data_IF_220337382582
#
_entry.id   IF_220337382582
#
_cell.length_a   1.000
_cell.length_b   1.000
_cell.length_c   1.000
_cell.angle_alpha   90.00
_cell.angle_beta   90.00
_cell.angle_gamma   90.00
#
_symmetry.space_group_name_H-M   'P 1'
#
loop_
_entity.id
_entity.type
_entity.pdbx_description
1 polymer ?
#
# COMPACT_ATOMS: atom_id res chain seq x y z
N UNK A 1 -15.05 -8.45 -4.15
CA UNK A 1 -14.65 -7.56 -2.69
C UNK A 1 -13.20 -7.33 -3.53
N UNK A 2 -12.75 -6.01 -3.25
CA UNK A 2 -11.32 -5.54 -3.56
C UNK A 2 -10.28 -6.28 -2.66
N UNK A 3 -9.35 -6.74 -3.00
CA UNK A 3 -8.73 -7.28 -2.22
C UNK A 3 -6.79 -5.92 -2.81
N UNK A 4 -6.15 -5.70 -1.51
CA UNK A 4 -5.74 -4.70 -1.85
C UNK A 4 -4.27 -5.37 -2.72
N UNK A 5 -4.29 -5.97 -3.68
CA UNK A 5 -2.63 -6.34 -4.66
C UNK A 5 -1.54 -5.45 -4.14
N UNK A 6 -0.27 -6.28 -3.96
CA UNK A 6 1.15 -5.69 -3.79
C UNK A 6 1.53 -5.81 -4.99
N UNK A 7 2.05 -4.87 -5.78
CA UNK A 7 2.51 -4.62 -7.40
C UNK A 7 4.00 -4.16 -6.84
N UNK A 8 5.22 -4.60 -8.56
CA UNK A 8 5.74 -4.15 -8.37
C UNK A 8 6.46 -3.34 -9.49
N UNK A 9 6.82 -1.74 -9.01
CA UNK A 9 6.85 -1.14 -10.53
C UNK A 9 7.90 -0.88 -11.36
N UNK A 10 7.89 -0.68 -12.72
CA UNK A 10 8.69 -0.84 -13.53
C UNK A 10 9.55 0.47 -13.68
N UNK A 11 11.18 0.12 -14.03
CA UNK A 11 11.93 1.39 -13.77
C UNK A 11 11.90 2.04 -12.69
N UNK A 12 12.10 1.51 -11.48
CA UNK A 12 12.06 2.42 -10.21
C UNK A 12 13.49 2.06 -9.47
N UNK A 13 14.14 1.69 -10.24
CA UNK A 13 15.30 1.15 -9.56
C UNK A 13 15.89 0.75 -8.27
N UNK A 14 14.82 0.60 -7.97
CA UNK A 14 14.32 0.13 -6.62
C UNK A 14 13.45 -1.21 -6.58
N UNK A 15 13.44 -2.51 -6.45
CA UNK A 15 12.02 -3.25 -6.80
C UNK A 15 11.56 -3.09 -5.55
N UNK A 16 11.07 -2.14 -4.88
CA UNK A 16 10.12 -1.99 -4.04
C UNK A 16 8.65 -2.41 -4.11
N UNK A 17 8.46 -3.09 -3.75
CA UNK A 17 6.64 -3.21 -3.49
C UNK A 17 6.01 -2.19 -3.09
N UNK A 18 4.73 -2.14 -3.73
CA UNK A 18 3.79 -1.16 -3.14
C UNK A 18 2.16 -1.90 -3.19
N UNK A 19 1.32 -1.67 -1.89
CA UNK A 19 0.15 -1.77 -2.14
C UNK A 19 -0.57 -1.10 -2.45
N UNK A 20 -1.48 -1.54 -3.49
CA UNK A 20 -2.65 -0.91 -4.11
C UNK A 20 -3.79 -0.60 -2.66
N UNK A 21 -4.13 0.67 -2.57
CA UNK A 21 -5.03 1.48 -1.74
C UNK A 21 -6.55 1.91 -2.67
N UNK A 22 -6.38 2.04 -3.81
CA UNK A 22 -7.27 2.17 -4.42
C UNK A 22 -8.75 1.08 -4.66
N UNK A 23 -9.68 1.82 -4.92
CA UNK A 23 -11.36 1.37 -4.49
C UNK A 23 -11.35 0.55 -6.42
N UNK A 24 -11.76 -0.87 -6.29
CA UNK A 24 -11.74 -1.53 -7.81
C UNK A 24 -11.93 -0.30 -8.69
N UNK A 25 -13.53 0.13 -7.94
CA UNK A 25 -14.23 1.23 -9.29
C UNK A 25 -13.00 1.82 -10.37
N UNK A 26 -12.41 2.18 -9.11
CA UNK A 26 -11.00 3.15 -10.26
C UNK A 26 -10.57 1.59 -10.84
N UNK A 27 -9.77 0.98 -10.00
CA UNK A 27 -8.89 0.09 -11.11
C UNK A 27 -9.55 -0.62 -12.34
N UNK A 28 -10.23 -0.67 -12.15
CA UNK A 28 -11.25 -1.24 -13.42
C UNK A 28 -11.56 0.06 -13.98
N UNK A 29 -11.61 1.46 -14.40
CA UNK A 29 -11.98 1.80 -14.84
C UNK A 29 -10.90 2.57 -15.86
N UNK A 30 -11.26 3.76 -16.75
CA UNK A 30 -10.29 4.18 -17.92
C UNK A 30 -8.81 4.65 -17.32
N UNK A 31 -8.94 5.70 -15.59
CA UNK A 31 -8.33 6.00 -15.54
C UNK A 31 -6.83 5.73 -15.38
N UNK A 32 -5.41 6.24 -15.80
CA UNK A 32 -4.36 5.37 -15.92
C UNK A 32 -3.83 5.58 -14.85
N UNK A 33 -4.21 5.84 -13.68
CA UNK A 33 -3.12 6.26 -12.49
C UNK A 33 -4.02 5.26 -11.48
N UNK A 34 -3.17 5.02 -10.11
CA UNK A 34 -3.19 3.95 -8.94
C UNK A 34 -2.47 4.27 -7.93
N UNK A 35 -3.46 5.06 -7.32
CA UNK A 35 -2.76 4.78 -5.76
C UNK A 35 -2.26 4.17 -4.61
N UNK A 36 -1.34 4.07 -4.25
CA UNK A 36 -0.50 3.11 -3.53
C UNK A 36 0.25 3.34 -2.25
N UNK A 37 0.82 3.25 -1.32
CA UNK A 37 1.22 3.03 -0.38
C UNK A 37 2.28 1.64 0.02
N UNK A 38 3.33 2.90 0.23
CA UNK A 38 4.85 1.87 0.00
C UNK A 38 5.14 0.82 0.97
N UNK A 39 5.89 -0.28 0.71
CA UNK A 39 6.65 -1.00 1.67
C UNK A 39 7.77 -1.10 1.91
N UNK A 40 8.20 -1.31 3.09
CA UNK A 40 9.47 -1.12 3.45
C UNK A 40 9.67 -2.01 4.21
N UNK A 41 11.02 -2.31 3.77
CA UNK A 41 11.81 -3.59 5.18
C UNK A 41 12.23 -3.17 6.46
N UNK A 42 12.55 -2.18 6.86
CA UNK A 42 12.61 -1.24 8.08
C UNK A 42 11.59 -1.22 8.32
N UNK A 43 11.71 -1.88 9.44
CA UNK A 43 10.89 -2.97 10.54
C UNK A 43 10.40 -1.69 11.79
N UNK A 44 11.59 -0.79 11.87
CA UNK A 44 11.59 0.47 13.12
C UNK A 44 9.96 1.60 12.58
N UNK A 45 9.89 1.40 11.28
CA UNK A 45 8.63 2.05 10.75
C UNK A 45 7.38 1.24 11.29
N UNK A 46 7.22 0.40 12.06
CA UNK A 46 6.30 -0.52 12.21
C UNK A 46 5.54 0.09 13.51
N UNK A 47 6.16 1.03 14.24
CA UNK A 47 5.61 1.51 15.30
C UNK A 47 5.53 2.97 14.88
N UNK A 48 5.33 3.51 13.48
CA UNK A 48 4.47 4.36 13.31
C UNK A 48 3.23 4.86 13.07
N UNK A 49 3.02 5.93 13.59
CA UNK A 49 0.89 5.97 13.80
C UNK A 49 0.57 5.40 12.11
N UNK A 50 -0.59 4.50 12.28
CA UNK A 50 -1.15 3.80 11.42
C UNK A 50 -0.35 2.33 10.38
N UNK A 51 1.09 2.27 10.98
CA UNK A 51 1.75 1.68 9.78
C UNK A 51 1.46 0.30 10.30
N UNK A 52 1.24 -0.86 9.23
CA UNK A 52 1.20 -2.38 9.23
C UNK A 52 2.05 -2.89 9.09
N UNK A 53 2.55 -3.78 9.90
CA UNK A 53 3.80 -4.57 10.30
C UNK A 53 2.75 -6.27 9.46
N UNK A 54 3.68 -6.50 8.48
CA UNK A 54 2.90 -7.89 7.74
C UNK A 54 4.75 -8.79 8.18
N UNK A 55 3.75 -10.29 7.99
CA UNK A 55 4.95 -11.35 8.37
C UNK A 55 5.44 -11.72 7.16
N UNK A 56 6.30 -13.00 6.98
CA UNK A 56 6.76 -13.45 6.12
C UNK A 56 5.43 -14.14 5.41
N UNK A 57 5.45 -14.63 4.05
CA UNK A 57 4.75 -14.70 3.29
C UNK A 57 3.43 -14.25 3.51
N UNK A 58 2.75 -13.42 4.16
CA UNK A 58 1.69 -12.20 3.67
C UNK A 58 1.96 -11.86 2.58
N UNK A 59 0.73 -11.87 1.34
CA UNK A 59 0.75 -11.42 -0.32
C UNK A 59 2.16 -11.98 -0.61
N UNK A 60 2.82 -13.01 0.08
CA UNK A 60 3.80 -13.72 -1.03
C UNK A 60 4.93 -12.96 -1.17
N UNK A 61 5.06 -11.84 0.23
CA UNK A 61 5.75 -11.56 0.68
C UNK A 61 7.21 -12.35 0.91
N UNK A 62 8.60 -12.23 0.93
CA UNK A 62 9.50 -13.53 1.31
C UNK A 62 9.92 -12.87 2.37
N UNK A 63 9.94 -11.34 2.66
CA UNK A 63 10.38 -10.96 4.20
C UNK A 63 9.05 -10.06 4.97
N UNK A 64 9.42 -9.84 6.33
CA UNK A 64 8.80 -9.06 7.43
C UNK A 64 8.94 -7.53 6.49
N UNK A 65 7.62 -6.82 6.49
CA UNK A 65 7.45 -6.06 5.60
C UNK A 65 6.55 -4.72 6.87
N UNK A 66 6.35 -4.28 6.12
CA UNK A 66 5.81 -2.93 6.87
C UNK A 66 5.32 -1.96 5.83
N UNK A 67 3.58 -1.89 5.60
CA UNK A 67 2.96 -0.85 5.18
C UNK A 67 3.48 0.46 5.64
N UNK A 68 3.92 1.49 5.05
CA UNK A 68 4.15 2.94 5.45
C UNK A 68 3.02 3.63 4.70
N UNK A 69 1.74 3.51 5.65
CA UNK A 69 0.60 4.34 5.33
C UNK A 69 0.75 6.04 4.61
N UNK A 70 2.06 6.63 5.32
CA UNK A 70 2.36 7.87 4.82
C UNK A 70 3.41 8.34 3.67
N UNK A 71 3.18 6.86 3.04
CA UNK A 71 3.76 7.00 1.87
C UNK A 71 2.92 6.58 0.63
N UNK A 72 1.93 7.70 0.56
CA UNK A 72 0.54 7.50 -1.07
C UNK A 72 1.08 8.20 -1.46
N UNK A 73 1.31 7.20 -3.20
CA UNK A 73 2.06 7.54 -4.32
C UNK A 73 1.19 7.08 -5.55
N UNK A 74 0.87 8.54 -6.45
CA UNK A 74 -0.02 8.09 -7.59
C UNK A 74 1.09 7.38 -8.83
N UNK A 75 0.60 6.13 -9.29
CA UNK A 75 1.46 5.55 -10.24
C UNK A 75 0.40 5.47 -11.48
N UNK A 76 1.38 5.69 -12.63
CA UNK A 76 0.91 5.28 -14.28
C UNK A 76 0.22 3.83 -13.91
N UNK A 77 -0.88 3.03 -14.20
CA UNK A 77 -1.23 1.87 -14.51
C UNK A 77 -0.19 1.29 -15.28
N UNK A 78 0.40 1.83 -15.96
CA UNK A 78 1.75 0.99 -17.09
C UNK A 78 2.96 0.97 -15.97
N UNK A 79 3.19 1.61 -15.47
CA UNK A 79 4.27 1.43 -14.40
C UNK A 79 4.29 0.25 -13.48
N UNK A 80 3.23 -0.61 -13.39
CA UNK A 80 3.02 -1.74 -12.88
C UNK A 80 3.41 -2.78 -13.20
N UNK A 81 4.27 -3.78 -13.12
CA UNK A 81 4.78 -4.76 -13.65
C UNK A 81 4.46 -6.20 -13.27
N UNK A 82 4.36 -6.60 -12.33
CA UNK A 82 3.84 -8.27 -11.08
C UNK A 82 3.01 -7.31 -10.19
N UNK A 83 1.74 -8.17 -10.16
CA UNK A 83 0.98 -8.48 -9.14
C UNK A 83 2.02 -9.39 -8.57
N UNK A 84 2.54 -9.40 -7.16
CA UNK A 84 2.87 -10.17 -6.10
C UNK A 84 1.79 -11.14 -4.87
N UNK A 85 1.00 -10.45 -5.06
CA UNK A 85 0.22 -11.25 -3.91
C UNK A 85 -1.15 -10.17 -3.71
N UNK A 86 -1.98 -10.66 -2.43
CA UNK A 86 -2.81 -9.63 -2.07
C UNK A 86 -2.87 -10.13 -0.54
N UNK A 87 -3.18 -8.97 0.28
CA UNK A 87 -3.54 -9.15 1.18
C UNK A 87 -4.57 -9.59 2.00
N UNK A 88 -4.87 -9.80 3.58
CA UNK A 88 -5.96 -11.01 3.73
C UNK A 88 -6.62 -9.50 4.10
N UNK A 89 -8.49 -9.73 4.24
CA UNK A 89 -9.48 -8.77 4.21
C UNK A 89 -8.86 -7.71 5.67
N UNK A 90 -8.68 -8.43 6.67
CA UNK A 90 -8.31 -8.20 7.81
C UNK A 90 -6.89 -6.83 7.62
N UNK A 91 -5.70 -7.71 6.88
CA UNK A 91 -4.57 -6.35 6.87
C UNK A 91 -5.30 -5.42 6.12
N UNK A 92 -6.17 -5.29 5.05
CA UNK A 92 -6.72 -4.30 3.83
C UNK A 92 -7.49 -3.46 5.10
N UNK A 93 -8.25 -3.82 6.10
CA UNK A 93 -9.28 -3.10 6.94
C UNK A 93 -7.72 -1.87 7.91
N UNK A 94 -6.81 -2.91 8.11
CA UNK A 94 -5.72 -2.26 8.45
C UNK A 94 -5.11 -1.16 7.97
N UNK A 95 -4.88 -1.12 7.00
CA UNK A 95 -4.28 -0.50 6.25
C UNK A 95 -4.88 0.81 5.69
N UNK A 96 -6.46 0.59 5.72
CA UNK A 96 -7.34 1.51 5.55
C UNK A 96 -7.78 2.19 6.83
N UNK A 97 -7.87 1.69 7.87
CA UNK A 97 -7.64 2.67 9.22
C UNK A 97 -5.99 3.62 9.40
N UNK A 98 -5.20 2.78 8.33
CA UNK A 98 -3.84 4.01 8.51
C UNK A 98 -3.80 5.26 7.66
N UNK A 99 -4.23 4.67 6.18
CA UNK A 99 -4.96 5.59 5.61
C UNK A 99 -5.72 7.00 5.82
N UNK A 100 -6.54 6.31 6.31
CA UNK A 100 -7.70 7.49 6.99
C UNK A 100 -6.85 8.21 8.24
N UNK A 101 -5.62 7.52 8.65
CA UNK A 101 -5.64 8.26 10.05
C UNK A 101 -4.86 9.47 9.68
N UNK A 102 -3.93 9.35 8.25
CA UNK A 102 -2.83 9.74 7.36
C UNK A 102 -3.62 11.09 6.92
N UNK A 103 -5.09 10.85 6.27
CA UNK A 103 -5.72 11.61 5.49
C UNK A 103 -6.96 12.52 6.51
N UNK A 104 -6.89 12.06 7.43
CA UNK A 104 -8.28 12.63 8.50
C UNK A 104 -7.58 14.32 8.96
N UNK A 105 -8.30 15.18 8.04
CA UNK A 105 -7.94 16.98 8.74
C UNK A 105 -8.78 16.92 9.72
N UNK A 106 -7.88 18.00 10.73
CA UNK A 106 -8.18 18.07 11.94
C UNK A 106 -8.16 19.72 11.78
N UNK A 107 -9.22 20.42 12.99
CA UNK A 107 -9.15 21.87 12.61
C UNK A 107 -7.89 22.40 13.55
N UNK A 108 -8.06 23.50 13.42
CA UNK A 108 -6.61 24.33 13.45
C UNK A 108 -6.52 24.40 14.97
N UNK A 109 -5.79 24.71 16.02
CA UNK A 109 -5.66 24.45 17.27
C UNK A 109 -5.43 23.30 17.79
N UNK A 110 -4.86 22.39 17.15
CA UNK A 110 -4.96 21.13 18.04
C UNK A 110 -3.77 20.98 18.58
#
# INVERSE_FOLDING_TARGET
>A
MFLAGVVEPLGSGYDRPYVIVQNNAFNDSRINTVVVCGLTSNLRRGGDPGNVLLFPGEADLPEQSVVNVSQIVTLDKSQLQTRIGALSPERIREVLRGVNLVLELREAGR
#
